data_IF_064392053406
#
_entry.id   IF_064392053406
#
_cell.length_a   1.000
_cell.length_b   1.000
_cell.length_c   1.000
_cell.angle_alpha   90.00
_cell.angle_beta   90.00
_cell.angle_gamma   90.00
#
_symmetry.space_group_name_H-M   'P 1'
#
loop_
_entity.id
_entity.type
_entity.pdbx_description
1 polymer ?
#
# COMPACT_ATOMS: atom_id res chain seq x y z
N UNK A 1 20.66 6.78 11.09
CA UNK A 1 19.87 7.40 9.98
C UNK A 1 18.94 6.62 9.98
N UNK A 2 17.55 7.44 9.15
CA UNK A 2 16.15 7.35 9.91
C UNK A 2 16.01 6.78 8.26
N UNK A 3 15.30 5.32 8.64
CA UNK A 3 14.85 4.24 7.19
C UNK A 3 13.47 4.91 6.81
N UNK A 4 13.64 5.17 5.46
CA UNK A 4 11.83 5.37 5.11
C UNK A 4 10.87 4.74 5.31
N UNK A 5 9.87 5.26 5.40
CA UNK A 5 8.61 4.74 5.90
C UNK A 5 8.18 4.42 4.36
N UNK A 6 7.38 2.90 3.99
CA UNK A 6 6.79 2.56 2.72
C UNK A 6 5.82 2.15 2.97
N UNK A 7 4.13 2.48 2.76
CA UNK A 7 3.53 2.12 2.83
C UNK A 7 3.25 1.57 1.96
N UNK A 8 2.11 -0.08 2.12
CA UNK A 8 1.84 -0.76 0.94
C UNK A 8 0.48 -1.28 0.99
N UNK A 9 -0.50 -0.69 -0.13
CA UNK A 9 -1.47 -1.27 0.21
C UNK A 9 -1.68 -2.37 0.23
N UNK A 10 -3.03 -3.11 0.70
CA UNK A 10 -3.43 -4.75 0.69
C UNK A 10 -4.50 -5.25 0.02
N UNK A 11 -4.51 -6.18 -0.66
CA UNK A 11 -5.55 -6.78 -1.22
C UNK A 11 -6.83 -7.25 -0.09
N UNK A 12 -8.19 -7.09 -0.37
CA UNK A 12 -9.00 -7.05 0.41
C UNK A 12 -9.12 -8.26 1.03
N UNK A 13 -9.85 -8.18 1.72
CA UNK A 13 -10.56 -9.41 2.95
C UNK A 13 -11.03 -10.31 1.33
N UNK A 14 -10.93 -11.67 2.15
CA UNK A 14 -12.08 -12.62 1.17
C UNK A 14 -12.43 -13.57 2.26
N UNK A 15 -13.11 -15.17 1.89
CA UNK A 15 -13.61 -15.77 2.79
C UNK A 15 -12.81 -16.57 3.14
N UNK A 16 -11.35 -16.31 2.09
CA UNK A 16 -10.11 -17.48 3.01
C UNK A 16 -9.08 -16.46 3.16
N UNK A 17 -8.91 -15.33 3.18
CA UNK A 17 -7.88 -14.65 3.41
C UNK A 17 -8.52 -13.29 3.89
N UNK A 18 -7.81 -12.96 5.30
CA UNK A 18 -8.07 -11.21 5.34
C UNK A 18 -7.46 -10.35 4.80
N UNK A 19 -7.42 -9.08 4.99
CA UNK A 19 -6.60 -8.57 4.35
C UNK A 19 -4.68 -8.27 4.28
N UNK A 20 -4.33 -8.36 2.71
CA UNK A 20 -2.79 -9.03 3.10
C UNK A 20 -2.37 -8.31 1.99
N UNK A 21 -0.75 -8.62 1.85
CA UNK A 21 0.19 -7.84 1.03
C UNK A 21 0.74 -9.08 0.69
N UNK A 22 1.06 -9.62 -0.74
CA UNK A 22 2.28 -10.69 -0.56
C UNK A 22 3.54 -10.45 -0.17
N UNK A 23 4.20 -11.64 -0.06
CA UNK A 23 5.17 -11.45 0.96
C UNK A 23 6.66 -10.38 -0.17
N UNK A 24 6.44 -11.13 -1.27
CA UNK A 24 7.34 -10.24 -2.40
C UNK A 24 7.27 -8.71 -2.26
N UNK A 25 6.37 -8.11 -2.04
CA UNK A 25 6.53 -6.82 -1.84
C UNK A 25 7.18 -6.54 -1.00
N UNK A 26 6.87 -6.89 0.42
CA UNK A 26 7.38 -6.51 1.63
C UNK A 26 9.26 -6.76 1.50
N UNK A 27 9.56 -7.87 1.25
CA UNK A 27 10.75 -8.15 1.18
C UNK A 27 11.21 -7.18 0.28
N UNK A 28 10.80 -6.79 -0.98
CA UNK A 28 11.26 -5.59 -1.79
C UNK A 28 11.59 -4.65 -1.36
N UNK A 29 10.50 -3.63 -0.42
CA UNK A 29 11.01 -2.75 0.53
C UNK A 29 12.46 -2.93 1.27
N UNK A 30 11.97 -4.14 2.34
CA UNK A 30 13.39 -4.75 3.35
C UNK A 30 14.82 -4.04 2.36
N UNK A 31 14.71 -5.02 1.23
CA UNK A 31 15.87 -5.16 0.64
C UNK A 31 16.63 -3.69 0.12
N UNK A 32 15.58 -2.75 -0.31
CA UNK A 32 15.79 -1.41 -0.31
C UNK A 32 16.20 -0.32 0.76
N UNK A 33 16.29 -1.25 1.89
CA UNK A 33 16.37 -0.21 3.12
C UNK A 33 15.59 0.04 3.79
N UNK A 34 14.04 0.09 3.43
CA UNK A 34 12.89 0.86 3.78
C UNK A 34 12.44 0.12 5.18
N UNK A 35 11.41 0.67 5.46
CA UNK A 35 9.78 0.05 6.52
C UNK A 35 8.81 0.02 5.95
N UNK A 36 8.41 -1.40 5.47
CA UNK A 36 7.22 -1.40 5.30
C UNK A 36 6.18 -1.60 6.25
N UNK A 37 4.90 -0.77 5.49
CA UNK A 37 3.89 -0.63 6.77
C UNK A 37 2.56 -1.15 6.07
N UNK A 38 1.68 -2.22 5.84
CA UNK A 38 0.79 -2.26 5.12
C UNK A 38 -0.71 -1.73 5.68
N UNK A 39 -1.06 -1.10 4.75
CA UNK A 39 -2.44 0.47 4.74
C UNK A 39 -3.30 -0.75 4.47
N UNK A 40 -4.74 -0.85 5.29
CA UNK A 40 -5.66 -1.56 4.77
C UNK A 40 -6.82 -0.51 3.66
N UNK A 41 -7.60 -1.05 2.77
CA UNK A 41 -8.55 0.03 2.24
C UNK A 41 -9.69 -0.07 2.57
N UNK A 42 -9.45 -0.14 3.47
CA UNK A 42 -10.99 -0.45 4.60
C UNK A 42 -11.67 1.44 5.23
N UNK A 43 -10.49 1.94 5.32
CA UNK A 43 -10.55 3.30 5.81
C UNK A 43 -10.73 4.39 4.66
N UNK A 44 -11.07 4.80 3.60
CA UNK A 44 -10.66 6.06 2.77
C UNK A 44 -10.42 6.69 3.53
N UNK A 45 -11.18 7.65 4.69
CA UNK A 45 -10.49 8.80 5.52
C UNK A 45 -8.99 8.68 6.54
N UNK A 46 -9.07 7.18 6.77
CA UNK A 46 -7.37 7.44 6.90
C UNK A 46 -6.37 7.06 5.95
N UNK A 47 -6.58 7.49 4.73
CA UNK A 47 -5.55 7.83 3.34
C UNK A 47 -5.00 8.94 4.03
N UNK A 48 -5.36 10.03 4.36
CA UNK A 48 -4.58 11.27 4.95
C UNK A 48 -3.82 11.36 6.49
N UNK A 49 -3.85 10.51 7.02
CA UNK A 49 -3.21 10.13 8.07
C UNK A 49 -2.23 9.42 7.88
N UNK A 50 -2.45 8.46 6.95
CA UNK A 50 -1.46 7.56 6.53
C UNK A 50 -0.16 8.18 5.83
N UNK A 51 -0.59 9.22 4.86
CA UNK A 51 0.34 10.04 3.99
C UNK A 51 1.22 10.91 5.10
N UNK A 52 0.66 11.55 6.20
CA UNK A 52 1.21 12.09 7.43
C UNK A 52 2.54 11.14 7.96
N UNK A 53 2.46 9.94 7.81
CA UNK A 53 3.56 8.32 8.29
C UNK A 53 4.48 7.91 7.29
N UNK A 54 3.72 7.66 6.13
CA UNK A 54 5.09 7.22 5.07
C UNK A 54 5.81 8.18 4.35
N UNK A 55 6.51 7.88 4.12
CA UNK A 55 7.47 8.50 2.81
C UNK A 55 7.17 8.20 1.68
N UNK A 56 6.35 6.99 1.45
CA UNK A 56 6.36 6.91 0.09
C UNK A 56 4.80 5.74 0.18
N UNK A 57 4.41 5.51 -0.67
CA UNK A 57 3.50 4.65 -1.24
C UNK A 57 3.19 3.63 -1.72
N UNK A 58 3.50 2.35 -2.15
CA UNK A 58 3.40 1.42 -3.27
C UNK A 58 2.08 0.61 -3.53
N UNK A 59 1.25 1.27 -4.53
CA UNK A 59 0.29 0.22 -4.94
C UNK A 59 0.27 -0.87 -5.40
N UNK A 60 -0.28 -1.96 -4.37
CA UNK A 60 -0.57 -3.28 -4.84
C UNK A 60 -1.26 -3.60 -5.59
N UNK A 61 -1.44 -3.91 -7.22
CA UNK A 61 -2.50 -4.27 -8.13
C UNK A 61 -3.45 -5.21 -7.44
N UNK A 62 -4.68 -4.86 -7.59
CA UNK A 62 -5.49 -6.31 -7.19
C UNK A 62 -6.26 -6.32 -8.04
N UNK A 63 -5.88 -6.06 -9.53
CA UNK A 63 -6.44 -6.22 -10.60
C UNK A 63 -7.13 -5.10 -11.02
N UNK A 64 -8.13 -4.37 -10.58
CA UNK A 64 -9.07 -4.15 -11.31
C UNK A 64 -9.48 -2.67 -10.39
N UNK A 65 -8.20 -2.03 -10.76
CA UNK A 65 -8.14 -0.19 -10.25
C UNK A 65 -8.37 0.50 -11.47
N UNK A 66 -9.17 1.45 -11.47
CA UNK A 66 -9.89 1.96 -12.16
C UNK A 66 -8.82 3.12 -12.50
N UNK A 67 -8.34 3.76 -13.51
CA UNK A 67 -7.72 4.66 -13.62
C UNK A 67 -8.54 6.14 -12.99
N UNK A 68 -9.69 6.41 -13.60
CA UNK A 68 -10.15 7.55 -13.29
C UNK A 68 -10.73 7.56 -11.43
N UNK A 69 -10.43 6.52 -10.38
CA UNK A 69 -10.08 7.00 -9.39
C UNK A 69 -9.18 7.44 -8.57
N UNK A 70 -7.75 7.26 -9.86
CA UNK A 70 -6.60 7.98 -9.15
C UNK A 70 -6.80 9.47 -9.66
N UNK A 71 -7.81 10.06 -10.61
CA UNK A 71 -7.86 10.73 -11.32
C UNK A 71 -7.20 10.84 -12.41
N UNK A 72 -5.84 11.92 -12.79
CA UNK A 72 -5.45 11.44 -14.20
C UNK A 72 -4.50 10.69 -14.37
N UNK A 73 -3.70 10.02 -13.37
CA UNK A 73 -2.76 9.78 -12.96
C UNK A 73 -2.71 8.44 -13.60
N UNK A 74 -3.91 7.95 -14.10
CA UNK A 74 -3.52 6.45 -14.84
C UNK A 74 -3.14 6.61 -15.98
N UNK A 75 -3.09 7.81 -16.37
CA UNK A 75 -3.13 7.52 -18.28
C UNK A 75 -1.57 6.98 -18.37
#
# INVERSE_FOLDING_TARGET
>A
MNKPIVGLTTYPASATHGWHTPALYVDAVLRAGGVPMMLSGQCPDCAERWLDVVDGVVLIGGGDINPAEFGSAGN
#
